data_IF_659152721417
#
_entry.id   IF_659152721417
#
_cell.length_a   1.000
_cell.length_b   1.000
_cell.length_c   1.000
_cell.angle_alpha   90.00
_cell.angle_beta   90.00
_cell.angle_gamma   90.00
#
_symmetry.space_group_name_H-M   'P 1'
#
loop_
_entity.id
_entity.type
_entity.pdbx_description
1 polymer ?
#
# COMPACT_ATOMS: atom_id res chain seq x y z
N UNK A 1 16.16 33.80 5.50
CA UNK A 1 15.59 34.25 6.77
C UNK A 1 14.27 33.67 7.27
N UNK A 2 14.04 33.60 8.16
CA UNK A 2 12.64 32.76 8.14
C UNK A 2 11.94 34.19 9.02
N UNK A 3 11.04 34.42 8.80
CA UNK A 3 10.49 35.60 9.47
C UNK A 3 9.83 35.07 11.03
N UNK A 4 9.99 35.80 11.94
CA UNK A 4 10.15 35.85 13.21
C UNK A 4 9.18 36.37 14.16
N UNK A 5 8.35 37.24 13.27
CA UNK A 5 7.36 38.27 14.21
C UNK A 5 6.26 37.95 13.27
N UNK A 6 4.99 38.15 13.44
CA UNK A 6 3.82 38.74 13.15
C UNK A 6 3.92 40.31 12.03
N UNK A 7 3.63 40.63 11.05
CA UNK A 7 3.34 42.35 10.33
C UNK A 7 2.42 41.92 9.33
N UNK A 8 1.65 42.87 8.84
CA UNK A 8 0.59 43.19 7.75
C UNK A 8 1.43 42.45 6.61
N UNK A 9 2.50 42.58 6.28
CA UNK A 9 3.43 42.35 5.20
C UNK A 9 3.97 40.45 4.91
N UNK A 10 4.55 40.03 6.41
CA UNK A 10 4.31 38.98 6.28
C UNK A 10 3.34 37.97 7.50
N UNK A 11 2.14 38.05 7.49
CA UNK A 11 0.79 37.47 8.31
C UNK A 11 1.62 35.94 9.16
N UNK A 12 2.41 36.08 10.40
CA UNK A 12 2.51 35.01 10.98
C UNK A 12 1.36 34.97 11.92
N UNK A 13 0.19 33.88 11.65
CA UNK A 13 -0.93 33.80 12.42
C UNK A 13 -1.35 32.21 12.61
N UNK A 14 -1.68 31.64 13.41
CA UNK A 14 -1.68 30.10 13.96
C UNK A 14 -2.94 30.03 13.85
N UNK A 15 -4.24 29.50 13.71
CA UNK A 15 -5.66 29.17 14.11
C UNK A 15 -5.48 27.74 15.55
N UNK A 16 -5.91 27.87 16.60
CA UNK A 16 -5.48 26.76 17.88
C UNK A 16 -7.02 26.24 17.44
N UNK A 17 -7.80 26.55 16.74
CA UNK A 17 -9.22 25.70 16.43
C UNK A 17 -10.19 26.77 17.11
N UNK A 18 -9.90 27.65 17.70
CA UNK A 18 -10.56 28.77 18.27
C UNK A 18 -10.56 30.27 17.82
N UNK A 19 -9.24 30.64 17.43
CA UNK A 19 -8.87 32.05 17.07
C UNK A 19 -7.34 32.04 16.39
N UNK A 20 -7.35 33.11 15.15
CA UNK A 20 -6.08 33.11 14.77
C UNK A 20 -5.08 34.08 16.23
N UNK A 21 -4.40 33.07 16.35
CA UNK A 21 -3.39 33.89 17.69
C UNK A 21 -1.81 33.88 16.39
N UNK A 22 -1.35 35.59 16.91
CA UNK A 22 -0.55 35.93 16.40
C UNK A 22 1.02 35.78 17.39
N UNK A 23 1.86 35.04 16.32
CA UNK A 23 3.21 34.36 16.81
C UNK A 23 4.56 35.26 16.99
N UNK A 24 4.98 35.11 17.66
CA UNK A 24 6.29 36.14 17.73
C UNK A 24 7.95 35.34 18.59
N UNK A 25 9.08 34.70 17.90
CA UNK A 25 9.82 34.44 18.35
C UNK A 25 10.55 35.24 19.00
N UNK A 26 10.78 35.16 20.66
CA UNK A 26 11.93 35.60 21.29
C UNK A 26 12.79 34.49 22.67
N UNK A 27 13.76 34.58 22.50
CA UNK A 27 14.53 34.56 23.05
C UNK A 27 14.55 34.17 24.59
N UNK A 28 13.90 34.80 25.13
CA UNK A 28 13.46 35.27 26.55
C UNK A 28 12.37 34.98 26.91
N UNK A 29 11.21 34.57 26.17
CA UNK A 29 10.31 34.19 26.35
C UNK A 29 9.71 32.51 26.37
N UNK A 30 8.62 31.70 27.29
CA UNK A 30 8.16 30.96 27.31
C UNK A 30 7.34 30.19 26.18
N UNK A 31 6.94 31.06 25.42
CA UNK A 31 4.93 30.75 24.28
C UNK A 31 5.77 30.97 23.36
N UNK A 32 5.52 31.09 21.92
CA UNK A 32 5.58 31.95 20.73
C UNK A 32 4.80 32.35 20.60
N UNK A 33 3.19 32.52 21.30
CA UNK A 33 2.01 33.23 21.09
C UNK A 33 2.33 34.61 21.83
N UNK A 34 1.78 35.71 20.95
CA UNK A 34 2.43 37.58 21.50
C UNK A 34 1.28 37.53 22.85
N UNK A 35 0.34 37.03 22.84
CA UNK A 35 -0.74 37.35 24.02
C UNK A 35 -0.33 36.67 25.34
N UNK A 36 0.56 35.55 25.44
CA UNK A 36 1.32 34.77 26.19
C UNK A 36 2.09 35.23 26.90
N UNK A 37 2.95 36.36 25.86
CA UNK A 37 4.50 36.54 26.04
C UNK A 37 4.74 37.69 27.03
N UNK A 38 5.73 37.53 27.96
CA UNK A 38 5.46 39.08 29.34
C UNK A 38 6.54 40.00 29.02
N UNK A 39 6.46 41.51 29.57
CA UNK A 39 7.31 42.57 29.24
C UNK A 39 8.06 42.39 28.18
N UNK A 40 9.50 42.53 28.38
CA UNK A 40 10.13 43.02 27.00
C UNK A 40 10.57 41.59 26.14
N UNK A 41 10.39 41.60 24.93
CA UNK A 41 10.52 40.42 24.10
C UNK A 41 11.71 40.66 23.24
N UNK A 42 13.06 39.76 23.58
CA UNK A 42 13.66 39.70 22.72
C UNK A 42 13.72 39.17 21.01
N UNK A 43 13.92 39.51 20.39
CA UNK A 43 13.91 38.98 19.21
C UNK A 43 14.71 38.92 18.24
N UNK A 44 15.29 37.77 17.91
CA UNK A 44 16.73 37.37 17.35
C UNK A 44 16.26 36.47 16.11
N UNK A 45 17.17 36.84 14.83
CA UNK A 45 16.80 36.25 13.68
C UNK A 45 17.26 34.59 13.78
N UNK A 46 16.10 34.10 13.17
CA UNK A 46 16.34 32.29 13.01
C UNK A 46 17.40 32.67 11.24
N UNK A 47 18.22 31.67 11.57
CA UNK A 47 19.33 31.25 10.29
C UNK A 47 19.72 30.24 10.11
N UNK A 48 19.05 29.86 9.06
CA UNK A 48 19.76 28.74 8.59
C UNK A 48 21.16 28.78 7.70
N UNK A 49 21.61 27.83 8.68
CA UNK A 49 23.07 27.44 7.92
C UNK A 49 23.56 26.56 6.70
N UNK A 50 23.97 26.46 5.73
CA UNK A 50 23.57 25.74 4.71
C UNK A 50 22.85 25.16 4.31
N UNK A 51 21.29 25.92 5.04
CA UNK A 51 20.13 25.26 4.88
C UNK A 51 19.55 24.15 6.03
N UNK A 52 20.41 24.13 7.00
CA UNK A 52 20.18 23.54 8.44
C UNK A 52 19.83 24.08 9.20
N UNK A 53 18.99 23.95 10.55
CA UNK A 53 18.41 24.95 11.67
C UNK A 53 19.01 23.87 12.25
N UNK A 54 20.35 23.61 13.97
CA UNK A 54 20.32 22.85 14.59
C UNK A 54 20.01 23.94 16.05
N UNK A 55 18.72 23.31 16.38
CA UNK A 55 17.81 23.24 17.69
C UNK A 55 18.22 22.38 18.99
N UNK A 56 18.75 23.29 19.89
CA UNK A 56 18.97 22.78 20.71
C UNK A 56 17.51 22.16 21.29
N UNK A 57 17.57 21.11 22.00
CA UNK A 57 16.45 20.60 22.76
C UNK A 57 15.63 21.08 23.51
N UNK A 58 16.50 21.73 24.57
CA UNK A 58 16.00 22.75 26.00
C UNK A 58 15.35 24.07 25.15
N UNK A 59 15.64 24.29 23.98
CA UNK A 59 15.01 25.67 22.91
C UNK A 59 13.34 25.29 23.28
N UNK A 60 12.66 24.38 23.91
CA UNK A 60 11.59 24.58 23.65
C UNK A 60 10.25 25.68 23.26
N UNK A 61 10.45 26.71 23.23
CA UNK A 61 9.95 27.55 22.70
C UNK A 61 10.31 27.67 20.73
N UNK A 62 11.68 27.84 21.12
CA UNK A 62 11.89 27.69 19.34
C UNK A 62 11.54 26.34 18.50
N UNK A 63 11.37 25.32 19.50
CA UNK A 63 10.71 24.04 18.38
C UNK A 63 9.34 24.12 17.79
N UNK A 64 8.52 24.75 19.32
CA UNK A 64 7.00 24.93 19.04
C UNK A 64 6.97 26.37 17.83
N UNK A 65 7.62 27.32 18.27
CA UNK A 65 7.39 28.37 17.11
C UNK A 65 7.75 27.89 15.90
N UNK A 66 8.81 26.76 15.58
CA UNK A 66 8.75 26.86 13.91
C UNK A 66 7.96 25.22 14.03
N UNK A 67 6.95 24.46 14.40
CA UNK A 67 6.29 23.72 14.45
C UNK A 67 4.83 24.40 13.97
N UNK A 68 4.54 25.54 14.67
CA UNK A 68 3.47 26.49 14.26
C UNK A 68 3.84 27.22 13.07
N UNK A 69 4.85 27.19 12.84
CA UNK A 69 5.03 28.77 11.23
C UNK A 69 4.03 28.08 9.98
N UNK A 70 3.87 28.86 9.90
CA UNK A 70 3.10 28.72 8.64
C UNK A 70 3.48 28.24 7.42
N UNK A 71 5.39 28.38 7.20
CA UNK A 71 6.13 28.08 6.40
C UNK A 71 6.38 26.26 6.46
N UNK A 72 6.07 26.30 7.96
CA UNK A 72 6.86 24.60 8.11
C UNK A 72 5.77 23.96 6.90
N UNK A 73 6.35 22.40 6.48
CA UNK A 73 5.93 21.65 5.76
C UNK A 73 6.06 22.19 4.51
N UNK A 74 6.04 23.46 4.27
CA UNK A 74 6.63 24.23 2.75
C UNK A 74 7.91 24.70 2.56
N UNK A 75 8.36 25.61 3.27
CA UNK A 75 9.72 25.83 3.35
C UNK A 75 10.60 25.04 3.81
N UNK A 76 10.44 24.24 4.85
CA UNK A 76 11.51 23.55 5.99
C UNK A 76 10.62 22.83 6.73
N UNK A 77 11.33 21.90 7.32
CA UNK A 77 10.67 20.82 7.98
C UNK A 77 11.41 20.19 8.60
N UNK A 78 11.16 19.56 9.87
CA UNK A 78 12.26 18.35 10.73
C UNK A 78 12.81 17.21 9.60
N UNK A 79 13.94 17.45 10.06
CA UNK A 79 14.97 16.43 9.41
C UNK A 79 15.29 15.83 10.48
N UNK A 80 14.32 14.10 10.55
CA UNK A 80 15.24 13.15 11.21
C UNK A 80 15.97 12.26 10.15
N UNK A 81 17.13 11.78 10.33
CA UNK A 81 17.58 10.74 9.30
C UNK A 81 17.14 9.45 9.78
N UNK A 82 17.22 9.42 11.24
CA UNK A 82 17.21 8.07 11.62
C UNK A 82 15.57 7.48 11.26
N UNK A 83 14.58 8.42 11.37
CA UNK A 83 13.68 8.03 10.87
C UNK A 83 13.33 7.91 9.26
N UNK A 84 13.83 8.39 8.71
CA UNK A 84 14.26 8.60 7.10
C UNK A 84 14.20 7.69 6.32
N UNK A 85 15.86 7.26 7.41
CA UNK A 85 16.59 5.37 7.11
C UNK A 85 15.92 4.61 7.26
N UNK A 86 15.10 4.44 8.65
CA UNK A 86 14.02 3.75 9.26
C UNK A 86 12.80 2.93 7.77
N UNK A 87 12.08 4.50 7.02
CA UNK A 87 11.60 3.78 6.53
C UNK A 87 12.11 3.61 4.48
N UNK A 88 13.22 4.44 4.51
CA UNK A 88 13.71 3.59 3.73
C UNK A 88 14.07 2.01 3.82
N UNK A 89 14.70 1.60 4.93
CA UNK A 89 15.04 0.10 5.11
C UNK A 89 13.62 -0.75 5.15
N UNK A 90 12.68 0.21 5.36
CA UNK A 90 11.06 -0.84 5.55
C UNK A 90 10.47 -0.92 4.02
N UNK A 91 11.05 0.20 3.17
CA UNK A 91 10.44 -0.05 1.76
C UNK A 91 11.41 -0.76 1.38
N UNK A 92 12.66 -1.10 1.30
CA UNK A 92 13.12 -1.89 0.81
C UNK A 92 13.64 -3.54 1.16
N UNK A 93 13.14 -3.54 2.27
CA UNK A 93 12.69 -4.71 3.20
C UNK A 93 11.42 -5.16 2.63
N UNK A 94 10.48 -4.33 2.23
CA UNK A 94 8.89 -4.78 1.74
C UNK A 94 9.49 -5.20 0.09
N UNK A 95 10.62 -4.59 -0.63
CA UNK A 95 10.33 -4.82 -1.74
C UNK A 95 11.15 -5.98 -2.20
N UNK A 96 12.25 -6.63 -1.64
CA UNK A 96 13.17 -7.77 -1.24
C UNK A 96 12.05 -8.87 -0.77
N UNK A 97 10.97 -8.66 0.68
CA UNK A 97 10.22 -9.94 0.74
C UNK A 97 9.48 -9.92 -0.88
N UNK A 98 8.63 -9.20 -1.21
CA UNK A 98 7.74 -8.96 -2.38
C UNK A 98 8.25 -10.41 -3.91
N UNK A 99 9.43 -9.86 -3.60
CA UNK A 99 10.64 -10.53 -4.69
C UNK A 99 10.65 -11.95 -4.21
N UNK A 100 10.91 -12.19 -3.22
CA UNK A 100 11.30 -13.74 -2.73
C UNK A 100 10.24 -14.72 -3.18
N UNK A 101 8.89 -13.95 -2.52
CA UNK A 101 7.57 -14.56 -2.74
C UNK A 101 7.49 -14.86 -4.12
N UNK A 102 7.39 -14.20 -5.00
CA UNK A 102 7.75 -13.96 -6.77
C UNK A 102 8.53 -15.09 -6.98
N UNK A 103 9.41 -15.05 -6.77
CA UNK A 103 10.96 -16.05 -6.70
C UNK A 103 10.39 -17.34 -6.50
N UNK A 104 9.62 -17.75 -5.34
CA UNK A 104 9.23 -19.14 -5.06
C UNK A 104 8.43 -19.44 -5.04
N UNK A 105 7.21 -18.73 -5.46
CA UNK A 105 6.12 -19.39 -6.11
C UNK A 105 5.97 -20.32 -6.97
N UNK A 106 5.10 -21.17 -7.03
CA UNK A 106 4.98 -22.15 -8.42
C UNK A 106 4.80 -21.29 -9.81
N UNK A 107 4.76 -22.03 -10.71
CA UNK A 107 4.45 -21.06 -12.05
C UNK A 107 3.07 -20.91 -12.38
N UNK A 108 1.94 -21.54 -11.82
CA UNK A 108 0.31 -21.77 -11.84
C UNK A 108 0.32 -20.23 -10.89
N UNK A 109 0.39 -20.44 -9.89
CA UNK A 109 0.15 -19.08 -8.98
C UNK A 109 0.59 -17.76 -9.48
N UNK A 110 2.19 -18.22 -10.29
CA UNK A 110 2.43 -16.50 -11.10
C UNK A 110 1.99 -16.13 -12.12
N UNK A 111 1.42 -17.47 -12.75
CA UNK A 111 1.01 -17.15 -13.84
C UNK A 111 -0.85 -16.42 -13.74
N UNK A 112 -1.58 -17.00 -12.43
CA UNK A 112 -2.49 -16.13 -11.77
C UNK A 112 -2.79 -14.52 -11.66
N UNK A 113 -1.89 -14.36 -10.86
CA UNK A 113 -0.85 -13.04 -10.44
C UNK A 113 -0.69 -12.69 -11.69
N UNK A 114 0.10 -12.78 -12.63
CA UNK A 114 0.15 -12.69 -14.08
C UNK A 114 -0.76 -12.17 -15.00
N UNK A 115 -2.02 -12.39 -14.72
CA UNK A 115 -3.27 -12.73 -15.35
C UNK A 115 -3.75 -11.42 -15.48
N UNK A 116 -3.66 -10.80 -13.96
CA UNK A 116 -4.35 -9.81 -13.34
C UNK A 116 -3.95 -8.51 -13.62
N UNK A 117 -2.54 -8.65 -13.64
CA UNK A 117 -1.42 -7.20 -14.08
C UNK A 117 -1.03 -6.49 -15.00
N UNK A 118 -0.98 -7.94 -15.70
CA UNK A 118 -0.25 -7.60 -17.64
C UNK A 118 -1.73 -7.73 -17.81
N UNK A 119 -1.69 -7.19 -19.02
CA UNK A 119 -2.45 -6.14 -19.83
C UNK A 119 -3.15 -7.91 -21.03
N UNK A 120 -2.14 -8.36 -21.78
CA UNK A 120 -2.32 -9.25 -22.60
C UNK A 120 -0.63 -10.26 -22.90
N UNK A 121 -0.84 -11.27 -23.16
CA UNK A 121 0.29 -12.12 -23.81
C UNK A 121 1.13 -13.44 -22.78
N UNK A 122 0.71 -13.38 -21.34
CA UNK A 122 1.02 -14.49 -20.61
C UNK A 122 1.28 -15.61 -20.75
N UNK A 123 0.17 -15.99 -21.57
CA UNK A 123 0.08 -17.25 -22.60
C UNK A 123 1.03 -17.77 -23.51
N UNK A 124 1.89 -16.79 -23.83
CA UNK A 124 3.04 -16.73 -24.65
C UNK A 124 4.39 -16.77 -23.84
N UNK A 125 4.45 -16.48 -22.79
CA UNK A 125 5.51 -16.32 -22.33
C UNK A 125 6.19 -17.67 -21.49
N UNK A 126 7.56 -17.73 -21.74
CA UNK A 126 8.52 -19.37 -20.62
C UNK A 126 7.91 -19.02 -19.44
N UNK A 127 7.95 -20.02 -18.86
CA UNK A 127 8.15 -19.93 -17.21
C UNK A 127 9.50 -19.13 -16.84
N UNK A 128 10.31 -19.05 -17.24
CA UNK A 128 11.21 -18.22 -17.01
C UNK A 128 11.39 -17.02 -17.12
N UNK A 129 10.35 -16.43 -18.36
CA UNK A 129 10.24 -15.06 -19.06
C UNK A 129 9.06 -14.52 -17.62
N UNK A 130 8.44 -15.27 -17.49
CA UNK A 130 7.09 -15.10 -16.53
C UNK A 130 7.63 -14.70 -14.95
N UNK A 131 8.42 -15.22 -14.44
CA UNK A 131 9.29 -15.84 -13.37
C UNK A 131 9.87 -14.20 -13.26
N UNK A 132 10.88 -14.19 -13.98
CA UNK A 132 11.23 -12.84 -14.03
C UNK A 132 10.49 -11.49 -13.87
N UNK A 133 9.20 -12.01 -15.07
CA UNK A 133 8.82 -10.53 -15.75
C UNK A 133 7.95 -10.09 -13.55
N UNK A 134 7.35 -10.80 -13.33
CA UNK A 134 6.62 -10.96 -12.04
C UNK A 134 7.93 -10.45 -11.07
N UNK A 135 9.14 -11.12 -10.52
CA UNK A 135 9.82 -10.74 -9.75
C UNK A 135 10.12 -9.17 -9.71
N UNK A 136 10.33 -8.63 -11.22
CA UNK A 136 10.30 -6.89 -11.61
C UNK A 136 9.27 -6.22 -10.98
N UNK A 137 8.18 -6.98 -11.51
CA UNK A 137 6.80 -7.05 -10.94
C UNK A 137 6.84 -6.64 -9.61
N UNK A 138 6.73 -7.43 -8.69
CA UNK A 138 6.87 -7.47 -7.35
C UNK A 138 7.84 -6.80 -7.01
N UNK A 139 9.11 -6.20 -7.44
CA UNK A 139 9.98 -5.01 -6.67
C UNK A 139 9.54 -4.03 -7.00
N UNK A 140 8.42 -3.45 -7.66
CA UNK A 140 8.32 -2.25 -7.70
C UNK A 140 6.45 -1.84 -7.74
N UNK A 141 6.30 -2.91 -7.38
CA UNK A 141 4.54 -2.71 -6.54
C UNK A 141 4.32 -3.84 -5.69
N UNK A 142 5.63 -3.99 -4.48
CA UNK A 142 5.41 -4.84 -3.66
C UNK A 142 4.11 -4.97 -2.47
N UNK A 143 3.17 -3.66 -1.85
CA UNK A 143 2.02 -3.69 -2.06
C UNK A 143 0.93 -4.38 -2.33
N UNK A 144 0.70 -4.23 -3.77
CA UNK A 144 0.46 -4.56 -4.69
C UNK A 144 0.70 -6.75 -4.57
N UNK A 145 1.33 -6.74 -5.25
CA UNK A 145 1.76 -7.78 -5.19
C UNK A 145 1.43 -8.75 -4.22
N UNK A 146 1.64 -8.44 -2.56
CA UNK A 146 1.07 -8.99 -1.46
C UNK A 146 -0.37 -9.14 -1.51
N UNK A 147 -0.77 -8.38 -1.74
CA UNK A 147 -2.44 -8.01 -1.86
C UNK A 147 -2.79 -9.00 -2.57
N UNK A 148 -2.14 -9.08 -3.74
CA UNK A 148 -3.12 -10.51 -4.94
C UNK A 148 -2.46 -11.78 -4.82
N UNK A 149 -1.15 -11.74 -3.85
CA UNK A 149 -1.00 -13.08 -3.84
C UNK A 149 -1.39 -13.64 -2.14
N UNK A 150 -1.89 -13.24 -1.46
CA UNK A 150 -2.96 -12.68 -0.78
C UNK A 150 -4.69 -13.18 -0.51
N UNK A 151 -4.92 -12.66 -2.24
CA UNK A 151 -6.37 -12.67 -2.45
C UNK A 151 -7.01 -14.18 -2.63
N UNK A 152 -7.80 -14.74 -1.88
CA UNK A 152 -8.77 -16.01 -1.44
C UNK A 152 -9.03 -16.42 -2.87
N UNK A 153 -9.66 -14.84 -3.54
CA UNK A 153 -10.84 -15.49 -4.80
C UNK A 153 -9.49 -15.30 -5.80
N UNK A 154 -8.72 -15.12 -5.90
CA UNK A 154 -7.82 -15.83 -6.89
C UNK A 154 -6.80 -16.73 -6.97
N UNK A 155 -6.61 -17.27 -5.33
CA UNK A 155 -6.75 -19.04 -5.18
C UNK A 155 -7.20 -19.60 -5.83
N UNK A 156 -8.65 -19.08 -5.23
CA UNK A 156 -9.72 -20.21 -5.74
C UNK A 156 -10.68 -19.78 -7.66
N UNK A 157 -10.15 -18.61 -7.69
CA UNK A 157 -10.52 -19.05 -9.38
C UNK A 157 -8.72 -19.91 -10.25
N UNK A 158 -7.83 -19.75 -9.36
CA UNK A 158 -6.92 -20.61 -9.95
C UNK A 158 -7.21 -21.86 -9.73
N UNK A 159 -7.11 -22.09 -8.69
CA UNK A 159 -7.59 -23.76 -7.81
C UNK A 159 -8.89 -24.25 -9.27
N UNK A 160 -9.97 -23.44 -9.69
CA UNK A 160 -11.40 -23.69 -10.63
C UNK A 160 -10.78 -24.10 -11.94
N UNK A 161 -9.66 -23.17 -12.55
CA UNK A 161 -8.81 -23.57 -14.09
C UNK A 161 -8.56 -24.58 -14.02
N UNK A 162 -7.38 -24.46 -13.03
CA UNK A 162 -6.51 -25.75 -12.94
C UNK A 162 -7.50 -26.95 -12.86
N UNK A 163 -8.40 -27.53 -11.93
CA UNK A 163 -9.26 -28.33 -12.14
C UNK A 163 -10.06 -28.51 -13.21
N UNK A 164 -10.48 -27.75 -14.22
CA UNK A 164 -10.46 -28.05 -15.76
C UNK A 164 -9.82 -28.88 -16.77
N UNK A 165 -8.32 -27.76 -16.52
CA UNK A 165 -7.54 -27.79 -17.03
C UNK A 165 -6.67 -29.59 -17.26
N UNK A 166 -6.52 -29.77 -16.46
CA UNK A 166 -6.52 -31.23 -15.76
C UNK A 166 -7.30 -32.42 -15.69
N UNK A 167 -8.98 -32.14 -16.52
CA UNK A 167 -9.88 -32.69 -17.10
C UNK A 167 -10.48 -33.24 -15.48
N UNK A 168 -10.58 -32.64 -14.11
CA UNK A 168 -10.79 -32.83 -13.07
C UNK A 168 -12.54 -32.79 -13.00
N UNK A 169 -12.61 -31.42 -13.43
CA UNK A 169 -13.96 -30.86 -13.92
C UNK A 169 -14.45 -30.40 -15.67
N UNK A 170 -15.13 -30.67 -15.62
CA UNK A 170 -15.75 -30.42 -17.52
C UNK A 170 -16.67 -29.25 -17.51
N UNK A 171 -16.09 -28.28 -18.22
CA UNK A 171 -17.36 -27.31 -18.93
C UNK A 171 -18.02 -27.72 -20.10
N UNK A 172 -19.47 -27.84 -19.79
CA UNK A 172 -20.51 -28.38 -20.43
C UNK A 172 -20.41 -27.20 -22.03
N UNK A 173 -21.30 -27.38 -23.21
CA UNK A 173 -20.94 -26.65 -24.46
C UNK A 173 -21.96 -25.52 -24.29
N UNK A 174 -22.56 -25.11 -22.93
CA UNK A 174 -23.08 -23.87 -23.17
C UNK A 174 -22.16 -23.21 -21.89
N UNK A 175 -21.05 -23.26 -22.03
CA UNK A 175 -20.25 -22.59 -21.07
C UNK A 175 -20.52 -22.14 -19.80
N UNK A 176 -21.43 -23.01 -19.23
CA UNK A 176 -21.87 -22.67 -17.87
C UNK A 176 -21.77 -23.55 -17.08
N UNK A 177 -22.53 -24.62 -17.49
CA UNK A 177 -22.47 -25.90 -16.50
C UNK A 177 -20.91 -26.72 -16.34
N UNK A 178 -20.75 -26.72 -14.56
CA UNK A 178 -19.78 -27.45 -14.57
C UNK A 178 -20.13 -28.92 -13.96
N UNK A 179 -19.22 -30.19 -14.53
CA UNK A 179 -19.44 -31.61 -14.11
C UNK A 179 -18.60 -32.22 -13.57
N UNK A 180 -18.32 -33.57 -12.65
CA UNK A 180 -17.14 -33.98 -12.73
C UNK A 180 -16.92 -34.75 -13.78
N UNK A 181 -15.79 -34.70 -14.16
CA UNK A 181 -15.21 -35.58 -15.59
C UNK A 181 -15.44 -37.05 -15.45
N UNK A 182 -15.08 -37.59 -14.63
CA UNK A 182 -15.80 -39.32 -14.33
C UNK A 182 -17.27 -39.63 -13.99
N UNK A 183 -18.27 -38.65 -13.73
CA UNK A 183 -19.35 -38.75 -13.53
C UNK A 183 -20.01 -37.06 -14.16
N UNK A 184 -20.20 -37.25 -15.55
CA UNK A 184 -20.61 -36.13 -16.64
C UNK A 184 -22.29 -35.66 -16.36
N UNK A 185 -23.12 -36.71 -15.54
CA UNK A 185 -24.28 -36.59 -15.35
C UNK A 185 -24.81 -35.78 -14.02
N UNK A 186 -23.58 -35.62 -12.95
CA UNK A 186 -23.36 -34.96 -12.01
C UNK A 186 -22.84 -33.79 -11.90
N UNK A 187 -23.67 -33.07 -11.88
CA UNK A 187 -23.55 -31.23 -11.92
C UNK A 187 -22.64 -30.84 -10.72
N UNK A 188 -21.64 -29.96 -10.62
CA UNK A 188 -20.86 -29.59 -9.77
C UNK A 188 -22.29 -28.13 -9.36
N UNK A 189 -21.97 -26.93 -10.82
CA UNK A 189 -22.81 -26.13 -10.23
C UNK A 189 -23.02 -25.25 -11.90
N UNK A 190 -23.64 -24.31 -11.86
CA UNK A 190 -24.40 -23.45 -13.05
C UNK A 190 -24.05 -22.33 -12.89
N UNK A 191 -23.07 -21.86 -13.53
CA UNK A 191 -22.86 -20.61 -13.03
C UNK A 191 -23.88 -19.37 -13.73
N UNK A 192 -23.93 -18.26 -12.86
CA UNK A 192 -25.02 -17.15 -13.51
C UNK A 192 -25.41 -17.03 -14.98
N UNK A 193 -26.06 -16.27 -14.96
CA UNK A 193 -26.16 -15.42 -16.80
C UNK A 193 -25.32 -14.30 -16.75
N UNK A 194 -24.54 -14.55 -17.90
CA UNK A 194 -23.40 -13.09 -17.74
C UNK A 194 -22.43 -13.15 -17.06
N UNK A 195 -22.34 -14.42 -16.24
CA UNK A 195 -20.75 -14.35 -15.22
C UNK A 195 -19.47 -14.88 -15.82
N UNK A 196 -18.78 -14.77 -15.43
CA UNK A 196 -17.09 -15.74 -16.00
C UNK A 196 -17.85 -16.62 -14.79
N UNK A 197 -17.62 -17.87 -15.65
CA UNK A 197 -17.60 -19.50 -14.70
C UNK A 197 -16.76 -19.79 -13.85
N UNK A 198 -15.41 -19.32 -13.92
CA UNK A 198 -14.43 -19.37 -13.03
C UNK A 198 -14.45 -18.48 -11.76
N UNK A 199 -15.05 -17.41 -12.00
CA UNK A 199 -15.24 -16.45 -10.80
C UNK A 199 -16.40 -17.10 -10.03
N UNK A 200 -17.61 -17.68 -10.59
CA UNK A 200 -18.32 -18.36 -10.37
C UNK A 200 -18.09 -19.24 -9.32
N UNK A 201 -17.35 -20.43 -9.99
CA UNK A 201 -16.81 -21.79 -8.88
C UNK A 201 -15.98 -21.32 -8.25
N UNK A 202 -15.12 -19.85 -7.92
CA UNK A 202 -14.12 -19.33 -6.81
C UNK A 202 -15.62 -19.53 -5.43
N UNK A 203 -17.09 -18.69 -6.32
CA UNK A 203 -17.84 -18.11 -5.02
C UNK A 203 -18.19 -19.48 -4.73
N UNK A 204 -18.74 -20.35 -5.60
CA UNK A 204 -19.60 -21.58 -5.13
C UNK A 204 -18.45 -22.37 -4.50
N UNK A 205 -16.94 -22.36 -4.06
CA UNK A 205 -16.27 -22.75 -3.04
C UNK A 205 -16.19 -22.24 -1.90
N UNK A 206 -16.38 -21.36 -1.78
CA UNK A 206 -16.75 -20.63 -0.72
C UNK A 206 -18.13 -21.19 0.35
N UNK A 207 -19.22 -22.01 -0.28
CA UNK A 207 -19.91 -21.97 0.21
C UNK A 207 -20.04 -23.68 0.97
N UNK A 208 -21.24 -24.22 1.83
CA UNK A 208 -20.61 -25.06 2.64
C UNK A 208 -20.73 -26.73 1.29
N UNK A 209 -21.73 -26.42 0.53
CA UNK A 209 -21.36 -27.63 -0.57
C UNK A 209 -20.27 -27.46 -1.40
N UNK A 210 -19.61 -26.13 -1.71
CA UNK A 210 -18.50 -26.24 -2.60
C UNK A 210 -17.39 -26.19 -2.16
N UNK A 211 -17.25 -26.51 -0.29
CA UNK A 211 -16.37 -26.79 0.42
C UNK A 211 -15.96 -28.24 0.58
N UNK A 212 -17.10 -29.21 0.12
CA UNK A 212 -16.51 -30.85 0.37
C UNK A 212 -15.72 -30.56 -1.68
N UNK A 213 -16.36 -30.19 -2.50
CA UNK A 213 -15.97 -30.11 -3.63
C UNK A 213 -14.57 -29.55 -3.71
N UNK A 214 -14.42 -28.82 -3.38
CA UNK A 214 -13.30 -28.32 -3.45
C UNK A 214 -11.89 -29.07 -2.88
N UNK A 215 -12.26 -29.70 -1.35
CA UNK A 215 -11.51 -30.51 -1.21
C UNK A 215 -11.06 -31.84 -1.66
N UNK A 216 -12.35 -32.73 -2.44
CA UNK A 216 -11.99 -33.68 -3.49
C UNK A 216 -11.52 -33.05 -5.02
N UNK A 217 -11.59 -32.10 -5.47
CA UNK A 217 -10.69 -31.31 -6.15
C UNK A 217 -9.07 -31.00 -5.64
N UNK A 218 -8.68 -30.67 -4.55
CA UNK A 218 -7.71 -30.38 -3.90
C UNK A 218 -6.98 -31.78 -3.82
N UNK A 219 -7.80 -33.01 -3.35
CA UNK A 219 -6.67 -34.44 -3.36
C UNK A 219 -6.36 -35.06 -4.44
N UNK A 220 -7.23 -34.21 -5.50
CA UNK A 220 -7.22 -35.16 -6.94
C UNK A 220 -5.87 -34.46 -8.00
N UNK A 221 -5.39 -33.41 -7.32
CA UNK A 221 -4.41 -32.57 -7.79
C UNK A 221 -2.96 -32.75 -7.26
#
# INVERSE_FOLDING_TARGET
MLPVKHSNSKPLLYFDGSMNRALRWATNQTSPFVDEQDGLATVEPIIFEDGKLMVQEYNSNLVKFLYLHPDFNQKFYEFDAERDANKQVEDLTSSLDAQVAAKDLDISDLEAIARVVMKSGVSNLTSSELRRDMIIYARNNPVEFNNLLNDENLKLRNLAVRAIEEGILILKGDQRTVVWAGEKNKTVMVAPFGENVYSALALFFKTDEGLDVMQNITNKL
#
